data_IF_828859029200
#
_entry.id   IF_828859029200
#
_cell.length_a   1.000
_cell.length_b   1.000
_cell.length_c   1.000
_cell.angle_alpha   90.00
_cell.angle_beta   90.00
_cell.angle_gamma   90.00
#
_symmetry.space_group_name_H-M   'P 1'
#
loop_
_entity.id
_entity.type
_entity.pdbx_description
1 polymer ?
#
# COMPACT_ATOMS: atom_id res chain seq x y z
N UNK A 1 -49.65 -39.67 -1.45
CA UNK A 1 -49.41 -38.64 -1.12
C UNK A 1 -48.22 -38.20 -0.85
N UNK A 2 -47.45 -39.60 -0.81
CA UNK A 2 -45.88 -39.44 -0.25
C UNK A 2 -45.18 -38.99 -1.75
N UNK A 3 -45.17 -38.93 -2.91
CA UNK A 3 -44.59 -39.04 -4.06
C UNK A 3 -44.56 -37.27 -4.51
N UNK A 4 -45.48 -36.77 -4.26
CA UNK A 4 -45.77 -34.94 -3.89
C UNK A 4 -44.69 -34.67 -3.21
N UNK A 5 -44.67 -34.69 -1.86
CA UNK A 5 -43.75 -34.38 -0.96
C UNK A 5 -42.25 -34.78 -1.79
N UNK A 6 -42.14 -35.93 -2.03
CA UNK A 6 -40.68 -36.11 -1.84
C UNK A 6 -40.19 -35.32 -3.34
N UNK A 7 -41.03 -35.28 -4.36
CA UNK A 7 -40.81 -34.41 -5.59
C UNK A 7 -40.76 -32.61 -4.65
N UNK A 8 -41.50 -32.12 -4.15
CA UNK A 8 -41.74 -30.74 -3.74
C UNK A 8 -40.60 -30.68 -3.15
N UNK A 9 -40.07 -31.35 -1.92
CA UNK A 9 -38.48 -31.73 -1.60
C UNK A 9 -37.39 -31.56 -2.28
N UNK A 10 -37.24 -32.48 -3.16
CA UNK A 10 -36.03 -32.47 -4.12
C UNK A 10 -36.19 -31.16 -5.45
N UNK A 11 -37.35 -30.67 -5.09
CA UNK A 11 -37.07 -29.17 -6.01
C UNK A 11 -36.68 -28.13 -5.46
N UNK A 12 -37.05 -28.18 -4.09
CA UNK A 12 -36.81 -27.09 -3.03
C UNK A 12 -35.04 -27.11 -2.46
N UNK A 13 -34.35 -28.61 -2.05
CA UNK A 13 -32.77 -28.53 -2.71
C UNK A 13 -32.53 -28.49 -3.65
N UNK A 14 -32.92 -28.85 -4.26
CA UNK A 14 -32.20 -28.47 -5.67
C UNK A 14 -32.28 -27.14 -6.31
N UNK A 15 -32.90 -26.14 -5.81
CA UNK A 15 -33.65 -24.71 -6.14
C UNK A 15 -32.29 -24.21 -5.15
N UNK A 16 -32.43 -24.72 -4.19
CA UNK A 16 -31.28 -24.34 -2.87
C UNK A 16 -30.00 -24.37 -3.41
N UNK A 17 -29.74 -25.35 -3.56
CA UNK A 17 -28.23 -25.82 -3.84
C UNK A 17 -27.84 -25.04 -5.17
N UNK A 18 -28.90 -24.70 -6.09
CA UNK A 18 -28.32 -23.51 -7.53
C UNK A 18 -28.42 -22.64 -7.28
N UNK A 19 -28.82 -22.06 -6.02
CA UNK A 19 -28.50 -20.34 -5.67
C UNK A 19 -27.28 -20.01 -5.13
N UNK A 20 -26.89 -21.19 -4.13
CA UNK A 20 -25.46 -21.35 -3.73
C UNK A 20 -24.44 -21.38 -4.61
N UNK A 21 -24.62 -22.04 -5.72
CA UNK A 21 -24.00 -22.55 -6.72
C UNK A 21 -23.41 -21.33 -7.64
N UNK A 22 -24.87 -20.53 -7.99
CA UNK A 22 -24.62 -19.89 -8.46
C UNK A 22 -24.19 -18.38 -7.65
N UNK A 23 -24.48 -18.00 -6.73
CA UNK A 23 -23.53 -16.71 -5.59
C UNK A 23 -22.27 -17.13 -5.55
N UNK A 24 -21.51 -18.55 -5.57
CA UNK A 24 -20.02 -18.55 -5.51
C UNK A 24 -19.78 -18.28 -6.83
N UNK A 25 -20.25 -19.04 -7.88
CA UNK A 25 -19.90 -18.60 -9.33
C UNK A 25 -19.62 -17.10 -9.74
N UNK A 26 -20.94 -16.08 -8.82
CA UNK A 26 -20.61 -14.69 -9.23
C UNK A 26 -19.25 -13.94 -8.67
N UNK A 27 -19.35 -14.73 -7.72
CA UNK A 27 -17.70 -14.23 -6.64
C UNK A 27 -16.65 -14.50 -7.54
N UNK A 28 -16.54 -15.88 -7.93
CA UNK A 28 -15.64 -16.04 -8.44
C UNK A 28 -14.97 -15.14 -9.65
N UNK A 29 -16.03 -15.34 -11.00
CA UNK A 29 -16.18 -14.07 -11.67
C UNK A 29 -15.66 -12.75 -11.50
N UNK A 30 -16.05 -12.07 -10.23
CA UNK A 30 -15.78 -10.86 -9.82
C UNK A 30 -14.05 -10.63 -9.31
N UNK A 31 -13.73 -12.03 -8.34
CA UNK A 31 -12.60 -11.89 -8.30
C UNK A 31 -11.52 -12.08 -9.20
N UNK A 32 -12.12 -13.09 -10.39
CA UNK A 32 -10.88 -13.31 -11.18
C UNK A 32 -10.73 -11.81 -12.42
N UNK A 33 -11.72 -10.76 -12.16
CA UNK A 33 -11.92 -9.66 -12.92
C UNK A 33 -11.00 -9.08 -12.17
N UNK A 34 -10.77 -8.78 -11.18
CA UNK A 34 -10.08 -7.91 -10.15
C UNK A 34 -8.52 -8.26 -10.32
N UNK A 35 -8.54 -10.03 -10.32
CA UNK A 35 -7.15 -10.50 -10.36
C UNK A 35 -6.74 -9.81 -11.78
N UNK A 36 -7.01 -10.21 -12.93
CA UNK A 36 -6.59 -9.95 -14.07
C UNK A 36 -6.46 -7.80 -14.57
N UNK A 37 -7.25 -7.36 -13.76
CA UNK A 37 -7.51 -5.72 -13.64
C UNK A 37 -5.92 -5.79 -13.20
N UNK A 38 -5.41 -6.77 -11.52
CA UNK A 38 -4.19 -6.38 -10.93
C UNK A 38 -2.61 -6.67 -12.05
N UNK A 39 -3.24 -8.02 -12.56
CA UNK A 39 -2.11 -7.99 -13.53
C UNK A 39 -1.77 -6.95 -14.43
N UNK A 40 -2.39 -6.71 -15.12
CA UNK A 40 -2.43 -5.01 -16.08
C UNK A 40 -1.82 -4.22 -15.50
N UNK A 41 -2.49 -3.90 -14.42
CA UNK A 41 -2.22 -2.84 -13.69
C UNK A 41 -0.85 -2.22 -12.88
N UNK A 42 -0.25 -3.84 -12.67
CA UNK A 42 0.55 -3.54 -11.34
C UNK A 42 2.00 -3.90 -11.62
N UNK A 43 2.57 -4.41 -13.02
CA UNK A 43 3.67 -4.58 -13.76
C UNK A 43 4.92 -2.95 -13.77
N UNK A 44 3.60 -1.87 -14.41
CA UNK A 44 3.86 -0.53 -14.57
C UNK A 44 4.22 -0.30 -12.68
N UNK A 45 3.82 -0.24 -12.09
CA UNK A 45 4.16 0.43 -10.72
C UNK A 45 5.40 -0.31 -10.31
N UNK A 46 5.85 -1.26 -10.41
CA UNK A 46 6.26 -2.73 -9.93
C UNK A 46 7.68 -1.31 -10.81
N UNK A 47 7.70 -1.79 -11.84
CA UNK A 47 8.89 -1.45 -12.84
C UNK A 47 9.17 0.31 -12.15
N UNK A 48 8.12 1.11 -11.60
CA UNK A 48 8.70 2.33 -11.28
C UNK A 48 9.85 2.53 -10.15
N UNK A 49 9.38 1.36 -9.28
CA UNK A 49 9.96 1.22 -7.97
C UNK A 49 11.79 0.60 -8.32
N UNK A 50 11.93 0.24 -9.39
CA UNK A 50 13.38 -0.31 -9.69
C UNK A 50 14.45 0.41 -9.41
N UNK A 51 13.69 2.05 -9.39
CA UNK A 51 14.53 3.12 -9.30
C UNK A 51 15.45 3.08 -7.62
N UNK A 52 14.83 2.54 -7.18
CA UNK A 52 15.41 2.28 -5.46
C UNK A 52 15.38 0.71 -5.21
N UNK A 53 16.46 0.12 -6.20
CA UNK A 53 16.38 -1.49 -6.22
C UNK A 53 17.60 -1.41 -5.22
N UNK A 54 17.46 -2.68 -4.54
CA UNK A 54 18.66 -3.40 -3.40
C UNK A 54 19.85 -3.85 -4.35
N UNK A 55 19.52 -4.43 -5.51
CA UNK A 55 20.84 -5.32 -6.30
C UNK A 55 20.26 -5.00 -7.87
N UNK A 56 21.38 -4.42 -9.04
CA UNK A 56 22.33 -3.86 -8.46
C UNK A 56 21.31 -2.54 -7.40
N UNK A 57 22.27 -1.99 -6.16
CA UNK A 57 21.74 -0.84 -5.87
C UNK A 57 21.70 -0.08 -6.54
N UNK A 58 20.96 1.45 -6.42
CA UNK A 58 20.82 2.77 -7.82
C UNK A 58 21.24 3.57 -6.47
N UNK A 59 21.89 4.30 -7.56
CA UNK A 59 22.28 5.67 -6.90
C UNK A 59 20.89 6.72 -7.12
N UNK A 60 19.73 6.42 -6.38
CA UNK A 60 18.49 7.71 -6.53
C UNK A 60 19.12 9.09 -5.96
N UNK A 61 19.26 9.89 -7.05
CA UNK A 61 18.98 11.25 -6.05
C UNK A 61 17.53 12.12 -5.37
N UNK A 62 17.78 12.91 -5.12
CA UNK A 62 16.31 13.69 -4.60
C UNK A 62 16.00 13.80 -6.06
N UNK A 63 15.89 14.10 -7.09
CA UNK A 63 15.20 14.07 -8.42
C UNK A 63 14.29 12.98 -8.72
N UNK A 64 15.25 11.80 -8.53
CA UNK A 64 14.42 10.75 -9.06
C UNK A 64 13.71 10.32 -7.96
N UNK A 65 13.67 10.60 -6.90
CA UNK A 65 12.84 9.87 -5.81
C UNK A 65 11.78 11.10 -5.75
N UNK A 66 11.55 12.07 -6.09
CA UNK A 66 11.05 13.04 -6.32
C UNK A 66 9.67 12.68 -7.48
N UNK A 67 10.50 12.03 -8.44
CA UNK A 67 9.78 11.93 -10.06
C UNK A 67 9.03 10.27 -9.22
N UNK A 68 9.35 9.27 -8.46
CA UNK A 68 8.93 8.14 -7.86
C UNK A 68 7.77 8.50 -7.76
N UNK A 69 8.03 9.44 -6.33
CA UNK A 69 6.67 10.20 -5.47
C UNK A 69 5.77 10.72 -6.61
N UNK A 70 5.79 11.28 -7.39
CA UNK A 70 4.30 12.17 -8.24
C UNK A 70 4.31 10.83 -9.27
N UNK A 71 4.86 9.99 -9.95
CA UNK A 71 4.78 8.88 -10.40
C UNK A 71 3.61 7.87 -10.24
N UNK A 72 3.80 7.35 -8.61
CA UNK A 72 3.44 6.42 -7.73
C UNK A 72 2.04 7.55 -7.50
N UNK A 73 1.89 8.70 -7.09
CA UNK A 73 0.50 9.37 -6.96
C UNK A 73 -0.63 9.01 -8.12
N UNK A 74 0.50 9.56 -9.64
CA UNK A 74 -0.67 9.46 -10.83
C UNK A 74 -0.76 8.31 -10.85
N UNK A 75 0.05 7.56 -10.92
CA UNK A 75 -0.59 5.75 -11.21
C UNK A 75 -1.96 5.20 -10.29
N UNK A 76 -1.63 6.06 -8.61
CA UNK A 76 -3.18 5.34 -7.56
C UNK A 76 -4.26 6.37 -8.05
N UNK A 77 -3.84 7.62 -9.03
CA UNK A 77 -5.25 8.06 -9.15
C UNK A 77 -5.84 7.89 -10.40
N UNK A 78 -4.66 7.30 -11.46
CA UNK A 78 -5.30 7.47 -12.64
C UNK A 78 -5.75 5.91 -13.41
N UNK A 79 -6.20 5.10 -11.58
CA UNK A 79 -7.07 4.18 -11.81
C UNK A 79 -6.23 2.63 -11.38
N UNK A 80 -5.20 2.98 -10.60
CA UNK A 80 -3.90 1.84 -10.09
C UNK A 80 -4.73 1.21 -8.72
N UNK A 81 -4.82 2.64 -8.24
CA UNK A 81 -4.88 2.58 -7.11
C UNK A 81 -6.47 1.83 -6.54
N UNK A 82 -7.46 1.48 -7.46
CA UNK A 82 -8.82 0.85 -7.39
C UNK A 82 -8.97 -0.49 -7.11
N UNK A 83 -7.47 -1.06 -7.64
CA UNK A 83 -7.40 -2.25 -7.58
C UNK A 83 -6.18 -2.61 -6.67
N UNK A 84 -6.28 -1.71 -5.93
CA UNK A 84 -5.65 -2.34 -4.26
C UNK A 84 -6.02 -2.93 -3.63
N UNK A 85 -5.69 -3.84 -2.79
CA UNK A 85 -6.70 -4.23 -1.50
C UNK A 85 -5.99 -3.93 -0.24
N UNK A 86 -7.20 -3.49 0.57
CA UNK A 86 -6.20 -2.70 2.21
C UNK A 86 -5.52 -3.31 2.40
N UNK A 87 -4.86 -4.34 2.47
CA UNK A 87 -3.20 -4.17 2.80
C UNK A 87 -2.24 -3.89 2.19
N UNK A 88 -2.59 -3.76 0.36
CA UNK A 88 -1.72 -3.45 -0.54
C UNK A 88 -1.75 -1.85 -0.57
N UNK A 89 -2.79 -1.22 0.04
CA UNK A 89 -3.09 0.22 -0.17
C UNK A 89 -2.40 0.61 0.93
N UNK A 90 -2.21 -0.22 2.45
CA UNK A 90 -1.79 0.54 3.77
C UNK A 90 -0.18 0.21 3.41
N UNK A 91 0.40 -0.62 2.30
CA UNK A 91 1.38 -0.68 2.17
C UNK A 91 1.98 0.66 0.92
N UNK A 92 1.18 1.07 0.29
CA UNK A 92 1.27 1.85 -0.70
C UNK A 92 1.95 3.42 -0.06
N UNK A 93 0.79 3.44 0.86
CA UNK A 93 0.70 4.90 1.56
C UNK A 93 1.70 5.23 2.59
N UNK A 94 2.20 3.70 3.08
CA UNK A 94 3.36 3.86 3.73
C UNK A 94 5.05 4.23 2.90
N UNK A 95 4.99 3.80 1.97
CA UNK A 95 5.85 4.31 0.90
C UNK A 95 5.49 5.58 0.59
N UNK A 96 4.54 6.12 0.11
CA UNK A 96 4.73 7.68 -0.10
C UNK A 96 4.96 8.85 1.09
N UNK A 97 4.24 8.09 2.74
CA UNK A 97 5.18 8.95 4.04
C UNK A 97 6.57 9.10 3.80
N UNK A 98 7.37 7.95 3.45
CA UNK A 98 8.82 7.58 3.65
C UNK A 98 9.05 8.60 2.64
N UNK A 99 8.40 8.40 1.32
CA UNK A 99 9.09 9.37 0.51
C UNK A 99 8.90 10.63 0.62
N UNK A 100 7.91 11.29 1.26
CA UNK A 100 7.70 12.41 1.94
C UNK A 100 8.49 13.37 2.75
N UNK A 101 9.16 11.92 3.26
CA UNK A 101 10.04 12.73 4.76
C UNK A 101 10.81 12.88 4.07
N UNK A 102 12.04 11.92 3.15
CA UNK A 102 13.31 11.94 2.70
C UNK A 102 13.47 12.73 2.00
N UNK A 103 12.45 13.32 1.09
CA UNK A 103 12.03 14.65 0.02
C UNK A 103 12.65 15.64 1.13
N UNK A 104 12.02 15.81 2.06
CA UNK A 104 12.15 17.14 2.91
C UNK A 104 13.59 16.83 3.69
N UNK A 105 14.29 16.04 3.85
CA UNK A 105 15.90 15.83 4.74
C UNK A 105 16.27 16.45 3.66
N UNK A 106 17.45 16.73 4.25
CA UNK A 106 19.00 17.37 3.92
C UNK A 106 19.89 15.97 3.71
N UNK A 107 19.86 14.38 4.49
CA UNK A 107 20.71 13.22 4.38
C UNK A 107 19.84 12.59 3.69
N UNK A 108 19.78 12.77 2.16
CA UNK A 108 19.29 11.83 1.56
C UNK A 108 19.89 10.35 1.21
N UNK A 109 21.66 10.39 1.11
CA UNK A 109 22.49 9.30 1.49
C UNK A 109 22.11 8.07 2.55
N UNK A 110 21.98 8.62 3.46
CA UNK A 110 21.60 8.21 4.91
C UNK A 110 20.33 7.61 4.98
N UNK A 111 19.52 8.38 4.35
CA UNK A 111 17.82 7.91 4.10
C UNK A 111 17.40 7.15 2.91
N UNK A 112 18.35 6.59 2.16
CA UNK A 112 18.04 5.65 1.15
C UNK A 112 17.47 4.41 1.31
N UNK A 113 18.31 3.71 1.99
CA UNK A 113 17.93 2.40 2.68
C UNK A 113 16.23 2.64 3.24
N UNK A 114 15.80 3.67 3.65
CA UNK A 114 14.55 3.58 4.19
C UNK A 114 13.26 3.59 2.89
N UNK A 115 13.62 4.12 1.81
CA UNK A 115 12.94 4.57 0.96
C UNK A 115 13.15 2.81 0.12
N UNK A 116 14.22 2.16 -0.19
CA UNK A 116 14.37 1.30 -0.64
C UNK A 116 13.44 0.01 0.25
N UNK A 117 13.65 -0.05 1.33
CA UNK A 117 12.78 -1.14 2.16
C UNK A 117 11.70 -0.60 2.23
N UNK A 118 10.70 0.52 2.23
CA UNK A 118 9.27 0.78 1.78
C UNK A 118 8.91 0.24 0.78
N UNK A 119 9.60 0.44 -0.42
CA UNK A 119 9.42 -0.01 -1.88
C UNK A 119 9.48 -1.36 -1.62
N UNK A 120 10.72 -2.25 -0.74
CA UNK A 120 10.64 -3.50 -1.11
C UNK A 120 9.01 -3.41 -0.53
N UNK A 121 8.44 -3.39 0.76
CA UNK A 121 7.60 -3.86 1.46
C UNK A 121 6.20 -3.46 0.41
N UNK A 122 5.92 -2.69 -0.07
CA UNK A 122 4.67 -2.30 -0.73
C UNK A 122 4.40 -3.20 -1.71
N UNK A 123 5.69 -3.64 -2.59
CA UNK A 123 6.02 -4.54 -3.56
C UNK A 123 5.64 -6.06 -3.25
N UNK A 124 6.15 -6.50 -1.78
CA UNK A 124 5.29 -7.31 -1.28
C UNK A 124 3.49 -7.44 -1.27
N UNK A 125 3.12 -6.52 -0.82
CA UNK A 125 1.69 -6.12 -0.78
C UNK A 125 1.09 -6.20 -2.22
N UNK A 126 1.87 -6.11 -3.53
CA UNK A 126 1.19 -6.37 -4.26
C UNK A 126 1.26 -7.32 -4.86
N UNK A 127 2.61 -8.19 -4.82
CA UNK A 127 2.56 -10.08 -4.58
C UNK A 127 1.35 -10.78 -4.22
N UNK A 128 1.21 -10.40 -3.04
CA UNK A 128 0.11 -10.45 -2.01
C UNK A 128 -1.36 -10.82 -2.48
N UNK A 129 -1.51 -9.68 -3.04
CA UNK A 129 -2.64 -9.24 -3.86
C UNK A 129 -2.97 -10.07 -5.17
N UNK A 130 -1.69 -10.56 -5.41
CA UNK A 130 -1.70 -11.69 -6.61
C UNK A 130 -1.95 -12.95 -6.49
N UNK A 131 -1.74 -13.48 -5.48
CA UNK A 131 -1.51 -14.92 -4.74
C UNK A 131 -3.06 -15.14 -4.30
N UNK A 132 -4.00 -15.20 -4.87
CA UNK A 132 -5.19 -15.14 -4.30
C UNK A 132 -5.54 -17.04 -4.66
N UNK A 133 -5.07 -17.74 -4.85
CA UNK A 133 -5.66 -18.97 -5.65
C UNK A 133 -4.63 -20.25 -5.14
N UNK A 134 -3.90 -20.30 -4.29
CA UNK A 134 -3.75 -21.36 -3.28
C UNK A 134 -4.63 -21.79 -2.37
N UNK A 135 -5.24 -23.13 -2.43
CA UNK A 135 -5.82 -23.47 -1.00
C UNK A 135 -4.53 -23.86 0.28
N UNK A 136 -4.84 -22.64 1.10
CA UNK A 136 -4.17 -22.42 1.78
C UNK A 136 -4.67 -23.05 3.07
N UNK A 137 -3.75 -23.94 3.83
CA UNK A 137 -4.16 -24.49 4.78
C UNK A 137 -3.97 -23.84 5.92
N UNK A 138 -4.37 -24.16 6.97
CA UNK A 138 -4.64 -22.85 8.13
C UNK A 138 -3.04 -22.19 8.93
N UNK A 139 -2.60 -23.22 8.69
CA UNK A 139 -1.06 -23.30 8.80
C UNK A 139 -0.14 -21.81 8.46
N UNK A 140 -0.13 -21.68 7.26
CA UNK A 140 0.15 -21.21 5.78
C UNK A 140 -0.44 -19.73 6.18
N UNK A 141 -1.75 -19.99 6.25
CA UNK A 141 -2.10 -18.38 6.96
C UNK A 141 -1.58 -17.79 8.22
N UNK A 142 -1.53 -18.54 9.31
CA UNK A 142 -1.01 -18.20 10.79
C UNK A 142 0.37 -17.72 10.56
N UNK A 143 1.50 -18.43 10.03
CA UNK A 143 2.60 -17.60 9.31
C UNK A 143 2.65 -16.97 8.75
N UNK A 144 2.01 -16.41 7.65
CA UNK A 144 1.70 -15.01 6.83
C UNK A 144 0.78 -13.90 8.04
N UNK A 145 0.21 -14.30 8.78
CA UNK A 145 -0.11 -13.47 9.51
C UNK A 145 1.25 -12.82 10.48
N UNK A 146 2.07 -13.57 10.66
CA UNK A 146 2.97 -13.35 11.83
C UNK A 146 4.06 -12.82 10.91
N UNK A 147 4.14 -13.27 9.56
CA UNK A 147 5.37 -12.31 9.06
C UNK A 147 4.82 -10.76 8.67
N UNK A 148 3.39 -10.45 8.35
CA UNK A 148 2.85 -9.31 8.04
C UNK A 148 2.93 -8.60 9.44
N UNK A 149 2.56 -9.01 10.68
CA UNK A 149 2.91 -8.65 11.96
C UNK A 149 3.98 -8.04 12.19
N UNK A 150 5.45 -8.81 11.57
CA UNK A 150 6.39 -8.55 11.77
C UNK A 150 7.15 -7.43 10.94
N UNK A 151 6.56 -6.97 8.99
CA UNK A 151 6.82 -6.38 8.46
C UNK A 151 6.18 -4.86 8.85
N UNK A 152 5.12 -5.22 9.44
CA UNK A 152 4.49 -3.55 9.95
C UNK A 152 5.00 -3.30 11.50
N UNK A 153 5.32 -3.91 11.70
CA UNK A 153 6.66 -3.49 12.48
C UNK A 153 7.87 -3.28 12.56
N UNK A 154 8.22 -3.53 11.37
CA UNK A 154 9.23 -2.92 10.82
C UNK A 154 8.94 -1.61 9.60
N UNK A 155 7.89 -1.25 9.13
CA UNK A 155 7.22 -0.19 8.79
C UNK A 155 7.08 0.85 9.73
N UNK A 156 6.69 0.58 11.19
CA UNK A 156 6.20 1.60 12.16
C UNK A 156 7.73 1.33 12.76
N UNK A 157 8.77 0.99 12.76
CA UNK A 157 10.18 1.56 13.38
C UNK A 157 10.60 2.51 12.40
N UNK A 158 10.31 1.96 10.77
CA UNK A 158 10.76 3.47 9.63
C UNK A 158 10.16 4.74 10.18
N UNK A 159 9.11 4.70 10.40
CA UNK A 159 8.24 5.85 10.81
C UNK A 159 8.82 6.81 11.77
N UNK A 160 9.08 5.88 12.66
CA UNK A 160 9.85 6.31 14.28
C UNK A 160 11.32 6.71 14.20
N UNK A 161 12.28 6.24 12.65
CA UNK A 161 13.39 6.85 13.04
C UNK A 161 13.30 7.90 11.77
N UNK A 162 12.34 8.23 11.46
CA UNK A 162 12.11 9.85 10.76
C UNK A 162 11.27 10.51 11.55
N UNK A 163 11.30 10.23 12.64
CA UNK A 163 10.69 11.06 13.22
C UNK A 163 8.76 11.67 13.77
N UNK A 164 8.28 10.21 12.85
CA UNK A 164 6.86 9.86 12.56
C UNK A 164 6.05 9.13 13.19
N UNK A 165 5.25 9.40 14.19
CA UNK A 165 4.41 9.07 15.14
C UNK A 165 3.39 7.88 14.16
N UNK A 166 3.98 6.67 13.88
CA UNK A 166 2.95 5.27 13.73
C UNK A 166 1.75 5.56 13.14
N UNK A 167 0.68 5.59 14.20
CA UNK A 167 -0.39 5.96 14.58
C UNK A 167 -1.40 7.20 14.02
N UNK A 168 -0.43 8.42 13.89
CA UNK A 168 -0.72 9.45 13.02
C UNK A 168 -0.73 9.32 11.39
N UNK A 169 0.43 8.36 10.85
CA UNK A 169 0.55 8.29 9.77
C UNK A 169 -0.52 7.23 9.20
N UNK A 170 -0.74 6.53 9.83
CA UNK A 170 -2.03 5.69 9.79
C UNK A 170 -3.34 6.08 9.62
N UNK A 171 -3.77 7.10 10.66
CA UNK A 171 -5.39 7.55 10.47
C UNK A 171 -6.05 8.47 9.53
N UNK A 172 -5.36 8.09 8.60
CA UNK A 172 -6.03 8.95 7.28
C UNK A 172 -6.09 10.59 7.59
N UNK A 173 -5.89 11.18 8.66
CA UNK A 173 -5.64 12.20 8.64
C UNK A 173 -4.20 13.11 8.35
N UNK A 174 -4.36 13.07 7.14
CA UNK A 174 -3.04 13.16 6.44
C UNK A 174 -1.93 14.80 6.66
N UNK A 175 -1.77 15.01 7.93
CA UNK A 175 -1.06 15.79 8.70
C UNK A 175 0.29 14.73 9.05
N UNK A 176 1.46 14.63 8.40
CA UNK A 176 2.52 14.18 8.53
C UNK A 176 3.64 15.24 9.35
N UNK A 177 3.81 15.29 10.27
CA UNK A 177 4.66 16.73 11.15
C UNK A 177 4.95 17.71 10.22
N UNK A 178 4.19 18.41 9.71
CA UNK A 178 4.04 19.73 9.16
C UNK A 178 5.51 20.36 9.83
N UNK A 179 6.44 20.71 9.18
CA UNK A 179 7.99 21.41 9.54
C UNK A 179 7.39 22.18 11.08
N UNK A 180 8.21 21.46 12.16
CA UNK A 180 8.26 22.02 13.31
C UNK A 180 9.48 22.98 12.40
N UNK A 181 8.81 24.63 12.57
CA UNK A 181 9.55 25.67 12.42
C UNK A 181 9.81 25.71 14.13
N UNK A 182 11.48 25.42 13.70
CA UNK A 182 11.73 25.76 14.57
C UNK A 182 11.78 27.65 15.34
N UNK A 183 11.85 27.31 16.65
CA UNK A 183 11.19 29.19 17.02
C UNK A 183 12.06 30.20 16.47
N UNK A 184 13.82 29.64 16.45
CA UNK A 184 15.20 30.72 16.21
C UNK A 184 14.61 30.68 14.43
N UNK A 185 13.46 30.10 13.84
CA UNK A 185 13.50 30.60 12.26
C UNK A 185 12.17 31.55 11.84
N UNK A 186 11.78 31.90 13.30
CA UNK A 186 10.09 33.10 13.65
C UNK A 186 11.07 34.38 13.70
N UNK A 187 11.76 34.44 14.80
CA UNK A 187 12.43 35.53 14.91
C UNK A 187 12.88 36.15 13.67
N UNK A 188 13.68 35.54 13.23
CA UNK A 188 14.82 36.11 11.79
C UNK A 188 13.92 36.61 11.15
N UNK A 189 12.45 36.45 10.67
CA UNK A 189 11.44 36.89 9.77
C UNK A 189 10.68 38.30 9.88
N UNK A 190 10.63 38.39 11.45
CA UNK A 190 10.24 39.87 11.84
C UNK A 190 10.95 40.88 12.06
N UNK A 191 12.24 40.86 12.01
CA UNK A 191 13.22 42.38 11.91
C UNK A 191 13.65 42.80 10.95
N UNK A 192 12.86 42.72 9.69
CA UNK A 192 13.40 43.11 8.55
C UNK A 192 12.87 44.53 8.23
N UNK A 193 13.04 45.62 9.46
CA UNK A 193 12.57 47.18 9.01
C UNK A 193 13.70 47.38 7.68
N UNK A 194 12.20 48.09 6.82
CA UNK A 194 12.83 48.36 5.50
C UNK A 194 13.04 49.59 5.95
N UNK A 195 14.54 50.97 5.93
CA UNK A 195 14.66 52.02 5.54
C UNK A 195 14.55 52.91 4.16
N UNK A 196 13.91 53.19 3.90
CA UNK A 196 13.40 54.28 2.97
C UNK A 196 14.29 55.45 3.43
N UNK A 197 15.11 56.03 2.19
CA UNK A 197 16.03 56.67 2.09
C UNK A 197 15.43 57.51 0.56
#
# INVERSE_FOLDING_TARGET
MDAFVAAAIGFVAAALLAMVNSWLSGREQVEAGVRDRRIASYPAVWERTAVVSKWPRTDAGPAELLRLHEDLRQWYYAGGGLYLSSHARAKYEHLQVVLDAVLSSDEIETTYALVRDAASYFRTGLTDDLETRERRSLLVTLERRKADRGAKRKADARLRSLGIDPRAAWSGTGRGPVHAVTPAEQELRLDGTTPTG
#
